data_IF_518011782805
#
_entry.id   IF_518011782805
#
_cell.length_a   1.000
_cell.length_b   1.000
_cell.length_c   1.000
_cell.angle_alpha   90.00
_cell.angle_beta   90.00
_cell.angle_gamma   90.00
#
_symmetry.space_group_name_H-M   'P 1'
#
loop_
_entity.id
_entity.type
_entity.pdbx_description
1 polymer ?
#
# COMPACT_ATOMS: atom_id res chain seq x y z
N UNK A 1 31.63 -36.24 -1.20
CA UNK A 1 32.14 -35.15 -1.77
C UNK A 1 30.70 -34.86 -2.52
N UNK A 2 30.50 -35.89 -3.45
CA UNK A 2 29.33 -35.79 -4.05
C UNK A 2 27.60 -35.54 -3.72
N UNK A 3 27.70 -36.33 -2.11
CA UNK A 3 26.32 -36.40 -1.59
C UNK A 3 26.16 -34.57 -0.73
N UNK A 4 26.90 -33.69 -0.79
CA UNK A 4 27.12 -32.30 -0.41
C UNK A 4 26.62 -31.43 -1.45
N UNK A 5 27.34 -32.07 -3.27
CA UNK A 5 27.11 -31.24 -4.12
C UNK A 5 25.43 -31.26 -4.46
N UNK A 6 25.09 -32.53 -4.56
CA UNK A 6 23.68 -33.24 -4.50
C UNK A 6 22.25 -31.84 -3.93
N UNK A 7 22.66 -31.74 -2.44
CA UNK A 7 21.98 -31.78 -1.23
C UNK A 7 22.15 -29.61 -1.73
N UNK A 8 23.24 -29.03 -2.00
CA UNK A 8 23.17 -27.90 -2.75
C UNK A 8 22.16 -27.68 -4.31
N UNK A 9 22.35 -28.47 -4.90
CA UNK A 9 21.36 -28.40 -5.97
C UNK A 9 19.94 -28.88 -5.78
N UNK A 10 19.59 -29.45 -5.14
CA UNK A 10 18.37 -29.78 -4.28
C UNK A 10 17.89 -28.39 -3.54
N UNK A 11 18.43 -27.55 -2.77
CA UNK A 11 18.12 -26.49 -2.44
C UNK A 11 17.93 -24.90 -3.16
N UNK A 12 18.78 -25.25 -4.13
CA UNK A 12 18.48 -24.82 -5.51
C UNK A 12 17.08 -24.66 -6.03
N UNK A 13 16.83 -26.04 -6.48
CA UNK A 13 15.65 -25.87 -7.59
C UNK A 13 14.48 -25.74 -6.37
N UNK A 14 14.61 -25.91 -5.31
CA UNK A 14 13.13 -25.43 -4.10
C UNK A 14 13.46 -24.36 -3.97
N UNK A 15 14.13 -23.44 -3.60
CA UNK A 15 14.17 -21.63 -4.05
C UNK A 15 13.65 -21.05 -4.81
N UNK A 16 14.36 -21.73 -6.10
CA UNK A 16 13.48 -21.54 -7.65
C UNK A 16 12.36 -21.60 -7.76
N UNK A 17 11.61 -22.68 -7.23
CA UNK A 17 10.18 -22.72 -7.58
C UNK A 17 9.54 -21.99 -6.68
N UNK A 18 9.70 -21.79 -5.26
CA UNK A 18 9.18 -20.58 -4.12
C UNK A 18 9.22 -19.11 -5.00
N UNK A 19 10.36 -18.92 -5.50
CA UNK A 19 10.47 -17.56 -6.24
C UNK A 19 9.58 -17.51 -7.09
N UNK A 20 9.08 -18.68 -7.88
CA UNK A 20 8.78 -18.26 -9.02
C UNK A 20 6.72 -18.14 -8.48
N UNK A 21 6.37 -19.09 -7.86
CA UNK A 21 5.34 -19.56 -7.09
C UNK A 21 5.05 -17.22 -6.50
N UNK A 22 6.00 -17.25 -6.24
CA UNK A 22 5.84 -15.54 -5.54
C UNK A 22 5.59 -14.43 -6.37
N UNK A 23 6.41 -14.55 -7.20
CA UNK A 23 6.37 -13.91 -8.75
C UNK A 23 5.41 -13.52 -9.21
N UNK A 24 4.80 -15.52 -9.74
CA UNK A 24 3.21 -15.01 -9.94
C UNK A 24 2.29 -14.71 -9.17
N UNK A 25 2.16 -15.06 -8.06
CA UNK A 25 1.12 -13.76 -7.06
C UNK A 25 1.58 -12.73 -6.82
N UNK A 26 2.40 -12.43 -6.83
CA UNK A 26 2.72 -10.50 -7.25
C UNK A 26 2.63 -10.15 -8.48
N UNK A 27 2.63 -10.80 -9.94
CA UNK A 27 2.21 -10.38 -10.93
C UNK A 27 0.37 -10.51 -11.24
N UNK A 28 -0.31 -11.44 -10.55
CA UNK A 28 -1.90 -11.28 -10.48
C UNK A 28 -2.32 -10.53 -9.75
N UNK A 29 -1.70 -9.98 -8.40
CA UNK A 29 -2.04 -8.60 -7.47
C UNK A 29 -1.96 -7.40 -8.14
N UNK A 30 -0.77 -7.39 -8.87
CA UNK A 30 -0.90 -6.43 -9.44
C UNK A 30 -1.88 -6.00 -10.96
N UNK A 31 -2.15 -7.08 -11.59
CA UNK A 31 -3.37 -6.90 -12.11
C UNK A 31 -4.53 -6.82 -11.80
N UNK A 32 -4.99 -6.92 -10.84
CA UNK A 32 -6.03 -6.42 -10.11
C UNK A 32 -5.97 -5.32 -9.77
N UNK A 33 -4.85 -4.81 -9.03
CA UNK A 33 -4.88 -3.50 -8.75
C UNK A 33 -5.00 -2.37 -9.75
N UNK A 34 -4.65 -2.85 -11.13
CA UNK A 34 -4.42 -2.08 -12.19
C UNK A 34 -6.11 -1.52 -12.46
N UNK A 35 -6.60 -3.04 -12.58
CA UNK A 35 -8.02 -2.89 -12.76
C UNK A 35 -8.79 -2.22 -11.62
N UNK A 36 -8.25 -2.28 -10.42
CA UNK A 36 -9.46 -1.33 -9.45
C UNK A 36 -8.99 0.11 -9.65
N UNK A 37 -7.36 0.58 -10.04
CA UNK A 37 -7.27 1.85 -10.31
C UNK A 37 -8.57 2.57 -11.36
N UNK A 38 -8.73 1.43 -12.45
CA UNK A 38 -8.90 2.04 -13.52
C UNK A 38 -11.19 2.42 -13.12
N UNK A 39 -11.77 1.83 -12.14
CA UNK A 39 -12.54 1.88 -11.35
C UNK A 39 -12.41 3.09 -10.79
N UNK A 40 -11.45 2.79 -9.63
CA UNK A 40 -11.35 4.27 -8.69
C UNK A 40 -11.36 5.24 -9.00
N UNK A 41 -10.60 5.67 -10.50
CA UNK A 41 -10.39 7.03 -11.56
C UNK A 41 -11.51 7.38 -11.95
N UNK A 42 -12.53 6.41 -12.34
CA UNK A 42 -13.62 6.71 -12.85
C UNK A 42 -14.79 7.96 -11.76
N UNK A 43 -14.60 7.82 -10.32
CA UNK A 43 -15.11 8.94 -9.62
C UNK A 43 -14.73 9.70 -9.15
N UNK A 44 -15.56 11.12 -8.30
CA UNK A 44 -15.21 12.48 -7.79
C UNK A 44 -14.12 12.08 -6.98
N UNK A 45 -13.03 13.02 -6.79
CA UNK A 45 -12.11 13.00 -6.00
C UNK A 45 -12.74 12.70 -4.28
N UNK A 46 -13.81 13.24 -4.03
CA UNK A 46 -14.45 12.77 -2.70
C UNK A 46 -14.56 11.26 -2.55
N UNK A 47 -15.12 10.74 -3.81
CA UNK A 47 -15.74 9.03 -3.65
C UNK A 47 -14.23 8.12 -3.77
N UNK A 48 -13.47 8.63 -4.55
CA UNK A 48 -12.18 8.36 -4.38
C UNK A 48 -11.39 7.90 -3.07
N UNK A 49 -11.81 9.19 -2.18
CA UNK A 49 -11.14 9.46 -0.99
C UNK A 49 -11.39 8.50 -0.21
N UNK A 50 -13.05 8.51 -0.19
CA UNK A 50 -13.51 7.56 0.36
C UNK A 50 -13.32 5.82 0.49
N UNK A 51 -12.93 5.41 -0.78
CA UNK A 51 -12.53 4.21 -1.44
C UNK A 51 -11.24 3.59 -1.12
N UNK A 52 -10.35 4.83 -0.94
CA UNK A 52 -8.79 4.94 -0.48
C UNK A 52 -8.83 4.66 0.90
N UNK A 53 -9.69 5.32 2.28
CA UNK A 53 -9.56 5.12 3.09
C UNK A 53 -10.08 3.54 3.53
N UNK A 54 -11.10 3.27 3.08
CA UNK A 54 -11.71 1.94 3.00
C UNK A 54 -10.94 0.69 3.21
N UNK A 55 -10.31 0.62 2.13
CA UNK A 55 -9.17 -0.44 1.51
C UNK A 55 -7.83 -0.19 2.15
N UNK A 56 -7.74 1.11 2.87
CA UNK A 56 -6.67 1.71 4.05
C UNK A 56 -6.62 0.42 5.19
N UNK A 57 -8.12 0.47 5.71
CA UNK A 57 -8.42 -0.10 7.10
C UNK A 57 -8.44 -2.04 6.46
N UNK A 58 -8.93 -2.05 5.30
CA UNK A 58 -8.99 -4.04 4.70
C UNK A 58 -7.30 -4.31 4.92
N UNK A 59 -6.46 -3.54 4.54
CA UNK A 59 -5.12 -4.15 4.65
C UNK A 59 -4.76 -4.38 3.31
N UNK A 60 -5.70 -4.42 2.13
CA UNK A 60 -5.93 -4.78 0.95
C UNK A 60 -5.38 -4.40 -0.28
N UNK A 61 -4.96 -3.22 -0.19
CA UNK A 61 -4.07 -2.49 -1.66
C UNK A 61 -2.94 -1.28 -0.82
N UNK A 62 -2.11 -1.05 -1.67
CA UNK A 62 -1.22 0.22 -1.56
C UNK A 62 -2.05 1.38 -1.68
N UNK A 63 -1.46 2.31 -0.47
CA UNK A 63 -1.92 4.18 -0.77
C UNK A 63 -0.63 4.92 -0.82
N UNK A 64 -0.85 6.22 -1.70
CA UNK A 64 0.60 6.84 -1.56
C UNK A 64 0.23 8.14 -1.05
N UNK A 65 0.94 8.37 0.60
CA UNK A 65 1.09 9.63 1.25
C UNK A 65 2.16 10.31 0.86
N UNK A 66 1.77 11.51 0.25
CA UNK A 66 3.00 12.86 -0.70
C UNK A 66 2.99 13.82 0.04
N UNK A 67 4.40 14.10 0.70
CA UNK A 67 4.55 15.55 1.18
C UNK A 67 6.06 15.92 0.28
N UNK A 68 6.88 16.16 1.58
CA UNK A 68 8.76 15.98 0.84
C UNK A 68 9.25 14.76 0.66
N UNK A 69 8.29 13.37 0.72
CA UNK A 69 8.76 12.00 0.68
C UNK A 69 7.61 11.94 0.55
N UNK A 70 7.75 10.25 -0.59
CA UNK A 70 6.58 9.36 -0.60
C UNK A 70 6.32 8.09 0.44
N UNK A 71 5.13 7.90 1.23
CA UNK A 71 5.33 6.44 1.94
C UNK A 71 4.17 6.39 1.12
N UNK A 72 4.90 4.51 0.87
CA UNK A 72 3.65 3.89 0.19
C UNK A 72 3.34 2.97 1.31
N UNK A 73 2.01 2.54 2.07
CA UNK A 73 1.60 1.67 2.21
C UNK A 73 1.13 0.37 2.11
N UNK A 74 1.31 -1.03 2.79
CA UNK A 74 1.04 -1.80 2.26
C UNK A 74 1.77 -2.01 0.93
N UNK A 75 2.63 -1.86 -0.14
CA UNK A 75 3.14 -2.09 -1.32
C UNK A 75 3.12 -3.24 -2.33
N UNK A 76 2.84 -3.12 -3.65
CA UNK A 76 2.92 -4.35 -4.04
C UNK A 76 4.40 -3.76 -4.72
N UNK A 77 6.04 -4.51 -4.79
CA UNK A 77 6.97 -3.80 -5.17
C UNK A 77 6.47 -4.10 -6.70
N UNK A 78 6.41 -4.58 -7.44
CA UNK A 78 6.12 -4.78 -9.21
C UNK A 78 5.32 -3.65 -9.23
N UNK A 79 4.07 -3.61 -8.81
CA UNK A 79 3.28 -1.94 -9.03
C UNK A 79 4.00 -0.80 -8.76
N UNK A 80 4.94 -0.91 -7.89
CA UNK A 80 6.12 0.75 -7.62
C UNK A 80 7.02 0.91 -8.55
N UNK A 81 7.56 -0.17 -8.30
CA UNK A 81 8.29 -0.06 -9.75
C UNK A 81 8.18 -0.22 -11.33
N UNK A 82 7.31 -0.16 -11.53
CA UNK A 82 6.34 -0.30 -13.02
C UNK A 82 5.33 1.26 -13.08
N UNK A 83 5.47 1.91 -12.13
CA UNK A 83 5.05 3.27 -12.32
C UNK A 83 6.19 4.27 -12.21
N UNK A 84 5.88 5.32 -13.24
CA UNK A 84 6.89 5.93 -13.71
C UNK A 84 6.93 6.92 -12.68
N UNK A 85 6.43 7.31 -12.06
CA UNK A 85 6.16 8.62 -11.18
C UNK A 85 7.06 8.36 -9.78
N UNK A 86 7.39 6.59 -9.95
CA UNK A 86 8.77 6.46 -8.52
C UNK A 86 10.12 6.36 -9.22
N UNK A 87 10.04 6.44 -10.43
CA UNK A 87 11.32 6.07 -11.21
C UNK A 87 12.81 6.78 -10.34
N UNK A 88 12.51 8.01 -10.31
CA UNK A 88 13.72 9.11 -9.45
C UNK A 88 13.28 9.62 -8.31
N UNK A 89 11.98 9.08 -7.68
CA UNK A 89 11.16 9.17 -6.11
C UNK A 89 12.05 8.27 -4.90
N UNK A 90 12.88 8.96 -4.22
CA UNK A 90 13.01 8.08 -2.57
C UNK A 90 11.53 7.88 -2.01
N UNK A 91 10.80 6.33 -2.07
CA UNK A 91 9.86 6.20 -1.55
C UNK A 91 10.04 5.22 0.20
N UNK A 92 9.13 5.22 0.87
CA UNK A 92 9.06 4.37 1.59
C UNK A 92 8.37 3.63 2.17
N UNK A 93 8.87 1.89 1.68
CA UNK A 93 7.23 1.36 2.67
C UNK A 93 6.70 1.00 3.70
N UNK A 94 5.77 1.17 4.18
CA UNK A 94 5.62 0.68 5.62
C UNK A 94 4.00 -0.12 5.41
N UNK A 95 3.82 -1.23 6.33
CA UNK A 95 2.86 -1.46 6.80
C UNK A 95 1.81 -0.76 7.46
N UNK A 96 0.52 -1.33 7.17
CA UNK A 96 -0.58 -0.31 8.02
C UNK A 96 -0.25 0.47 9.65
N UNK A 97 0.12 -0.71 10.24
CA UNK A 97 -0.02 -0.75 11.92
C UNK A 97 1.53 0.46 11.76
N UNK A 98 2.98 0.44 11.20
CA UNK A 98 4.18 1.17 11.16
C UNK A 98 3.67 2.49 11.04
N UNK A 99 2.28 2.83 9.99
CA UNK A 99 2.01 3.58 9.18
C UNK A 99 1.36 4.62 11.04
N UNK A 100 -0.06 3.61 11.01
CA UNK A 100 -0.66 4.35 12.15
C UNK A 100 -0.10 4.88 13.30
N UNK A 101 1.31 3.90 14.21
CA UNK A 101 1.68 4.25 14.79
C UNK A 101 3.16 5.73 14.85
N UNK A 102 3.34 5.28 13.55
CA UNK A 102 5.11 6.54 13.47
C UNK A 102 4.62 8.03 13.06
N UNK A 103 3.30 7.28 11.52
CA UNK A 103 3.30 8.81 11.02
C UNK A 103 1.72 9.54 11.57
N UNK A 104 0.58 8.66 11.54
CA UNK A 104 -0.55 8.92 11.76
C UNK A 104 -0.85 9.39 13.89
N UNK A 105 0.02 8.98 14.12
CA UNK A 105 -0.43 9.18 15.77
C UNK A 105 0.46 9.98 16.34
N UNK A 106 1.25 10.75 15.47
CA UNK A 106 2.62 11.77 16.36
C UNK A 106 1.62 13.13 16.34
N UNK A 107 2.05 13.58 17.25
CA UNK A 107 1.25 14.97 17.57
C UNK A 107 1.80 16.14 16.91
N UNK A 108 3.13 16.18 16.68
CA UNK A 108 4.22 17.00 16.15
C UNK A 108 3.93 16.90 14.59
N UNK A 109 3.21 15.76 13.77
CA UNK A 109 2.90 15.62 12.44
C UNK A 109 1.00 16.24 12.31
N UNK A 110 0.39 16.37 13.00
CA UNK A 110 -1.12 16.28 13.11
C UNK A 110 -1.43 17.32 12.31
N UNK A 111 -1.07 18.59 11.72
CA UNK A 111 -0.89 19.54 10.95
C UNK A 111 -0.09 19.75 9.59
N UNK A 112 0.50 18.46 9.51
CA UNK A 112 1.10 18.23 8.38
C UNK A 112 0.15 18.03 7.44
N UNK A 113 0.18 18.80 5.96
CA UNK A 113 -0.50 18.39 4.79
C UNK A 113 0.25 17.28 4.04
N UNK A 114 -1.12 16.44 3.50
CA UNK A 114 -0.30 15.52 3.07
C UNK A 114 -1.26 14.90 1.90
N UNK A 115 -1.04 14.43 0.54
CA UNK A 115 -1.82 14.14 -0.51
C UNK A 115 -2.30 13.06 -0.65
N UNK A 116 -3.24 11.94 -0.29
CA UNK A 116 -3.75 10.60 -0.44
C UNK A 116 -4.11 10.21 -1.60
N UNK A 117 -3.66 9.36 -2.31
CA UNK A 117 -4.04 8.86 -3.31
C UNK A 117 -3.85 7.21 -3.13
N UNK A 118 -4.88 6.76 -4.33
CA UNK A 118 -4.12 5.29 -4.88
C UNK A 118 -3.61 5.28 -6.08
N UNK A 119 -2.31 4.92 -5.95
CA UNK A 119 -1.26 4.85 -6.95
C UNK A 119 -0.82 6.11 -7.26
N UNK A 120 -0.84 7.25 -6.36
CA UNK A 120 -0.31 8.34 -6.89
C UNK A 120 -0.55 8.90 -7.63
N UNK A 121 -1.55 9.29 -8.23
CA UNK A 121 -2.65 10.35 -9.05
C UNK A 121 -3.67 10.76 -8.51
N UNK A 122 -3.90 12.42 -8.74
CA UNK A 122 -4.93 13.07 -8.82
C UNK A 122 -5.84 12.99 -6.75
N UNK A 123 -4.62 13.00 -6.16
CA UNK A 123 -4.60 12.71 -4.30
C UNK A 123 -5.69 13.34 -4.26
N UNK A 124 -6.23 13.11 -2.75
CA UNK A 124 -7.15 14.37 -2.46
C UNK A 124 -6.03 14.91 -1.21
N UNK A 125 -5.99 16.16 -0.90
CA UNK A 125 -4.63 16.98 -0.02
C UNK A 125 -6.08 17.33 1.48
N UNK A 126 -5.07 16.40 2.40
CA UNK A 126 -6.05 16.55 3.95
C UNK A 126 -5.00 16.99 4.73
N UNK A 127 -5.28 16.88 6.37
CA UNK A 127 -4.00 17.23 7.38
C UNK A 127 -3.55 15.74 7.86
N UNK A 128 -2.69 15.41 8.33
CA UNK A 128 -2.52 14.17 9.02
C UNK A 128 -3.52 14.07 10.18
N UNK A 129 -3.86 14.61 11.24
CA UNK A 129 -4.90 15.33 11.92
C UNK A 129 -6.27 14.09 11.46
N UNK A 130 -6.79 14.88 10.06
CA UNK A 130 -8.09 14.72 9.52
C UNK A 130 -8.04 13.39 8.86
N UNK A 131 -6.77 12.83 8.39
CA UNK A 131 -6.90 11.65 7.95
C UNK A 131 -6.70 10.16 8.89
N UNK A 132 -6.25 10.74 10.27
CA UNK A 132 -6.54 9.67 10.98
C UNK A 132 -7.64 9.98 11.76
N UNK A 133 -8.80 10.90 11.59
CA UNK A 133 -9.81 10.90 12.21
C UNK A 133 -11.11 10.06 11.03
N UNK A 134 -10.70 10.62 10.03
CA UNK A 134 -11.84 9.98 8.75
C UNK A 134 -11.21 8.22 8.82
N UNK A 135 -10.04 8.34 9.14
CA UNK A 135 -10.03 6.34 8.88
C UNK A 135 -10.68 5.62 10.14
N UNK A 136 -10.80 6.35 11.58
CA UNK A 136 -11.17 6.23 12.53
C UNK A 136 -12.62 6.08 12.35
N UNK A 137 -13.52 6.69 11.85
CA UNK A 137 -14.45 6.82 11.41
C UNK A 137 -15.59 5.64 10.95
N UNK A 138 -14.13 5.11 9.60
CA UNK A 138 -14.66 4.78 8.98
C UNK A 138 -14.28 2.83 9.72
N UNK A 139 -13.65 2.71 10.38
CA UNK A 139 -13.46 1.83 11.56
C UNK A 139 -14.16 1.36 12.89
N UNK A 140 -14.68 2.37 13.07
CA UNK A 140 -15.23 2.59 14.37
C UNK A 140 -16.91 2.20 13.88
N UNK A 141 -17.38 2.78 12.51
CA UNK A 141 -18.95 2.44 11.92
C UNK A 141 -18.49 0.58 11.68
N UNK A 142 -17.57 0.00 11.38
CA UNK A 142 -17.81 -1.13 11.06
C UNK A 142 -17.76 -2.39 12.33
N UNK A 143 -17.41 -1.03 13.74
CA UNK A 143 -17.14 -1.63 14.66
C UNK A 143 -18.85 -1.43 15.59
N UNK A 144 -19.82 -1.22 15.30
CA UNK A 144 -21.10 -1.13 15.39
C UNK A 144 -22.04 -2.04 14.88
N UNK A 145 -21.47 -3.19 14.02
CA UNK A 145 -22.49 -4.25 13.69
C UNK A 145 -21.81 -5.27 14.58
N UNK A 146 -21.34 -5.44 15.90
CA UNK A 146 -21.00 -6.35 16.31
C UNK A 146 -21.55 -6.16 17.71
N UNK A 147 -23.35 -6.46 18.17
CA UNK A 147 -23.74 -6.23 18.80
C UNK A 147 -25.15 -7.26 18.81
#
# INVERSE_FOLDING_TARGET
>A
MEEKEAGKIIKAIKEGKTNYEKFQKEIKEFQENKKNSDLIYNKAVEERYQEILKNIIQEEKFFILKNNRVLIINGIKLAIENLDIFRNQKWEEVNFYTFYVNYLSKKERAEEIVEVAFNGIDGKEVTMSKLKEDINKIRDSKSTFKN
#
